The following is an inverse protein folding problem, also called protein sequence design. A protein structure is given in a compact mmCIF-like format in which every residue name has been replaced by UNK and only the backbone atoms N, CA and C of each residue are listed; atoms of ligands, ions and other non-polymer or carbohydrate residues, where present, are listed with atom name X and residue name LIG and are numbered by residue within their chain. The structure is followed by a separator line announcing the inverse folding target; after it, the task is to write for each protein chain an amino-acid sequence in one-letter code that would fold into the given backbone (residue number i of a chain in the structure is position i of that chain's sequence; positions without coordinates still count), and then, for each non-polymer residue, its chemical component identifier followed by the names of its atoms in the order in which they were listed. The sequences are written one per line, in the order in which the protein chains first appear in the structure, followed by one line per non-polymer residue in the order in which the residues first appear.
data_IF_253605226801
#
_entry.id   IF_253605226801
#
_cell.length_a   1.000
_cell.length_b   1.000
_cell.length_c   1.000
_cell.angle_alpha   90.00
_cell.angle_beta   90.00
_cell.angle_gamma   90.00
#
_symmetry.space_group_name_H-M   'P 1'
#
loop_
_entity.id
_entity.type
_entity.pdbx_description
1 polymer ?
#
# COMPACT_ATOMS: atom_id res chain seq x y z
N UNK A 1 -21.04 3.15 3.53
CA UNK A 1 -19.79 4.08 3.02
C UNK A 1 -18.47 3.40 2.14
N UNK A 2 -18.47 2.79 1.45
CA UNK A 2 -17.19 1.93 0.54
C UNK A 2 -17.04 3.86 -0.15
N UNK A 3 -17.87 4.01 -0.81
CA UNK A 3 -17.48 5.21 -2.29
C UNK A 3 -16.97 6.29 -1.59
N UNK A 4 -17.09 6.88 -0.48
CA UNK A 4 -16.66 7.53 0.01
C UNK A 4 -15.45 7.31 0.52
N UNK A 5 -14.34 6.46 0.81
CA UNK A 5 -13.46 5.54 1.47
C UNK A 5 -13.01 5.27 0.27
N UNK A 6 -13.50 4.96 -1.10
CA UNK A 6 -12.67 4.97 -2.19
C UNK A 6 -12.12 6.24 -3.20
N UNK A 7 -13.87 7.57 -3.12
CA UNK A 7 -13.32 8.48 -3.56
C UNK A 7 -12.46 9.34 -2.39
N UNK A 8 -12.32 9.12 -1.33
CA UNK A 8 -10.50 9.50 -0.09
C UNK A 8 -10.04 9.00 -0.85
N UNK A 9 -9.51 8.03 -0.93
CA UNK A 9 -8.18 7.12 -1.22
C UNK A 9 -7.81 7.82 -2.45
N UNK A 10 -8.86 7.62 -3.90
CA UNK A 10 -8.18 7.78 -5.22
C UNK A 10 -7.80 9.92 -5.54
N UNK A 11 -8.73 10.08 -4.03
CA UNK A 11 -8.46 11.93 -4.03
C UNK A 11 -6.61 12.43 -3.52
N UNK A 12 -6.37 11.37 -2.82
CA UNK A 12 -5.05 11.35 -1.95
C UNK A 12 -3.98 10.96 -3.26
N UNK A 13 -4.47 9.53 -3.76
CA UNK A 13 -3.40 9.00 -4.28
C UNK A 13 -3.09 10.43 -5.57
N UNK A 14 -3.99 10.78 -6.05
CA UNK A 14 -4.18 11.48 -7.60
C UNK A 14 -3.09 13.24 -6.90
N UNK A 15 -3.64 13.45 -5.57
CA UNK A 15 -3.38 14.54 -5.28
C UNK A 15 -1.74 15.13 -4.76
N UNK A 16 -0.88 13.42 -4.42
CA UNK A 16 0.30 13.32 -4.41
C UNK A 16 0.95 12.82 -5.60
N UNK A 17 0.17 12.08 -6.62
CA UNK A 17 1.51 11.96 -7.87
C UNK A 17 1.30 10.45 -7.46
N UNK A 18 0.48 9.89 -6.76
CA UNK A 18 1.05 8.38 -7.58
C UNK A 18 0.96 7.68 -8.55
N UNK A 19 0.02 8.15 -9.53
CA UNK A 19 -0.18 8.22 -10.79
C UNK A 19 0.70 8.57 -11.81
N UNK A 20 1.21 7.91 -12.87
CA UNK A 20 1.36 8.95 -14.02
C UNK A 20 0.04 8.69 -15.04
N UNK A 21 0.32 9.49 -16.23
CA UNK A 21 -0.50 9.86 -17.21
C UNK A 21 -1.51 8.38 -17.62
N UNK A 22 -0.60 7.00 -17.31
CA UNK A 22 -1.63 6.23 -17.69
C UNK A 22 -2.22 5.42 -16.39
N UNK A 23 -2.15 6.38 -15.23
CA UNK A 23 -2.55 5.79 -14.13
C UNK A 23 -1.90 4.45 -13.87
N UNK A 24 -0.57 4.54 -14.10
CA UNK A 24 -0.19 3.65 -13.42
C UNK A 24 1.12 3.90 -12.32
N UNK A 25 1.17 2.73 -11.56
CA UNK A 25 2.30 2.80 -10.01
C UNK A 25 2.99 1.59 -9.80
N UNK A 26 3.18 1.71 -8.95
CA UNK A 26 3.91 -0.06 -8.21
C UNK A 26 3.41 -0.14 -7.07
N UNK A 27 3.06 -1.38 -7.13
CA UNK A 27 2.71 -2.33 -5.66
C UNK A 27 3.18 -3.16 -5.52
N UNK A 28 3.56 -3.04 -4.11
CA UNK A 28 4.30 -4.36 -3.25
C UNK A 28 3.33 -5.42 -3.09
N UNK A 29 3.96 -6.71 -3.67
CA UNK A 29 2.83 -7.67 -3.67
C UNK A 29 4.19 -8.54 -3.02
N UNK A 30 3.62 -9.61 -1.52
CA UNK A 30 4.73 -10.35 -1.02
C UNK A 30 4.22 -11.78 -2.02
N UNK A 31 5.20 -12.38 -2.05
CA UNK A 31 5.18 -13.61 -2.53
C UNK A 31 5.74 -14.49 -1.53
N UNK A 32 4.51 -14.85 -0.56
CA UNK A 32 4.87 -16.01 0.46
C UNK A 32 5.12 -17.74 -0.48
N UNK A 33 6.48 -17.51 -0.40
CA UNK A 33 6.75 -18.80 -1.01
C UNK A 33 6.25 -19.75 0.21
N UNK A 34 5.05 -20.39 0.18
CA UNK A 34 4.45 -21.56 0.63
C UNK A 34 5.30 -22.78 1.34
N UNK A 35 6.40 -22.56 1.03
CA UNK A 35 7.23 -24.00 1.30
C UNK A 35 8.90 -23.96 2.35
N UNK A 36 9.05 -22.17 2.69
CA UNK A 36 9.83 -22.09 3.57
C UNK A 36 9.59 -22.07 4.80
N UNK A 37 9.75 -23.28 5.86
CA UNK A 37 10.01 -23.20 7.50
C UNK A 37 10.94 -22.35 7.92
N UNK A 38 11.41 -21.24 7.23
CA UNK A 38 12.21 -20.38 7.83
C UNK A 38 12.02 -19.19 8.01
N UNK A 39 12.17 -18.37 8.94
CA UNK A 39 12.12 -16.80 9.39
C UNK A 39 13.04 -16.04 8.32
N UNK A 40 13.22 -16.60 7.15
CA UNK A 40 13.53 -15.58 6.30
C UNK A 40 12.36 -14.61 5.75
N UNK A 41 12.64 -13.32 5.40
CA UNK A 41 12.87 -11.92 4.89
C UNK A 41 11.10 -12.26 3.64
N UNK A 42 9.87 -12.13 4.33
CA UNK A 42 9.30 -11.85 3.27
C UNK A 42 9.99 -11.60 1.67
N UNK A 43 9.87 -12.17 0.58
CA UNK A 43 10.11 -12.10 -0.89
C UNK A 43 9.15 -11.28 -1.05
N UNK A 44 9.49 -9.50 -0.88
CA UNK A 44 8.22 -8.48 -1.28
C UNK A 44 9.07 -8.58 -2.66
N UNK A 45 8.15 -8.12 -3.66
CA UNK A 45 8.28 -8.00 -5.10
C UNK A 45 7.42 -6.40 -5.60
N UNK A 46 8.08 -5.55 -6.26
CA UNK A 46 7.44 -4.21 -6.62
C UNK A 46 6.71 -4.62 -8.17
N UNK A 47 5.34 -4.84 -8.24
CA UNK A 47 4.91 -5.14 -9.74
C UNK A 47 4.53 -3.94 -9.96
N UNK A 48 4.35 -3.42 -11.80
CA UNK A 48 4.01 -2.04 -12.43
C UNK A 48 2.70 -2.83 -12.44
N UNK A 49 1.38 -2.05 -12.28
CA UNK A 49 0.27 -2.23 -12.17
C UNK A 49 -0.41 -0.78 -12.97
N UNK A 50 -1.55 -0.76 -13.63
CA UNK A 50 -2.34 0.14 -14.01
C UNK A 50 -3.99 0.62 -13.17
N UNK A 51 -4.23 0.98 -12.43
CA UNK A 51 -5.86 1.57 -12.38
C UNK A 51 -6.35 1.88 -13.18
N UNK A 52 -7.68 0.63 -13.60
CA UNK A 52 -8.99 0.65 -14.52
C UNK A 52 -9.77 1.61 -13.99
N UNK A 53 -10.45 1.89 -15.24
CA UNK A 53 -11.98 2.97 -15.13
C UNK A 53 -12.48 2.36 -14.06
N UNK A 54 -13.06 1.15 -14.20
CA UNK A 54 -13.93 0.60 -13.06
C UNK A 54 -12.78 -0.13 -12.37
N UNK A 55 -12.64 0.46 -10.87
CA UNK A 55 -12.18 0.05 -9.94
C UNK A 55 -12.87 0.18 -8.39
N UNK A 56 -12.42 -0.53 -7.58
CA UNK A 56 -12.65 -0.15 -5.81
C UNK A 56 -12.10 -1.35 -5.22
N UNK A 57 -11.59 -0.31 -3.74
CA UNK A 57 -10.20 -0.42 -3.17
C UNK A 57 -11.48 -1.39 -1.95
N UNK A 58 -12.44 -0.89 -1.60
CA UNK A 58 -13.28 -1.29 -0.10
C UNK A 58 -14.02 -1.87 -0.73
N UNK A 59 -14.94 -2.54 -1.86
CA UNK A 59 -16.46 -2.83 -2.01
C UNK A 59 -16.28 -4.34 -2.75
N UNK A 60 -15.09 -3.97 -3.56
CA UNK A 60 -15.12 -5.28 -4.59
C UNK A 60 -14.80 -6.57 -4.25
N UNK A 61 -13.95 -6.60 -3.36
CA UNK A 61 -13.64 -8.11 -2.52
C UNK A 61 -13.42 -8.00 -0.83
N UNK A 62 -14.46 -6.59 -0.35
CA UNK A 62 -14.35 -6.71 0.82
C UNK A 62 -15.02 -7.95 1.70
N UNK A 63 -15.77 -9.16 1.13
CA UNK A 63 -16.50 -9.77 1.61
C UNK A 63 -15.25 -11.22 1.41
N UNK A 64 -14.70 -11.28 0.38
CA UNK A 64 -13.88 -12.61 0.36
C UNK A 64 -11.76 -11.88 1.14
N UNK A 65 -11.73 -11.03 0.98
CA UNK A 65 -10.58 -10.87 1.77
C UNK A 65 -11.07 -10.93 3.50
N UNK A 66 -12.32 -10.33 4.05
CA UNK A 66 -12.58 -10.38 4.85
C UNK A 66 -13.05 -12.00 5.17
N UNK A 67 -13.68 -12.83 4.17
CA UNK A 67 -13.77 -14.15 4.59
C UNK A 67 -12.80 -15.39 4.59
N UNK A 68 -12.17 -14.73 3.79
CA UNK A 68 -10.61 -15.87 3.65
C UNK A 68 -9.56 -15.00 4.85
N UNK A 69 -9.41 -14.01 5.12
CA UNK A 69 -8.77 -13.49 6.34
C UNK A 69 -9.54 -13.20 6.91
N UNK A 70 -11.01 -13.32 7.64
CA UNK A 70 -11.61 -13.55 9.22
C UNK A 70 -11.25 -14.43 10.06
N UNK A 71 -10.37 -15.57 9.90
CA UNK A 71 -9.74 -16.12 10.52
C UNK A 71 -8.43 -15.57 10.87
N UNK A 72 -7.63 -14.76 10.33
CA UNK A 72 -6.60 -14.34 10.74
C UNK A 72 -6.29 -12.79 10.94
N UNK A 73 -7.84 -11.60 11.02
CA UNK A 73 -8.06 -10.74 11.45
C UNK A 73 -8.24 -11.05 13.04
N UNK A 74 -6.87 -11.27 13.34
CA UNK A 74 -7.12 -10.56 14.61
C UNK A 74 -6.81 -9.08 15.26
N UNK A 75 -7.01 -8.57 16.01
CA UNK A 75 -6.76 -7.20 16.62
C UNK A 75 -5.37 -7.18 15.80
N UNK A 76 -4.09 -7.57 15.74
CA UNK A 76 -3.11 -7.64 15.30
C UNK A 76 -2.55 -7.37 13.53
N UNK A 77 -3.79 -8.29 12.93
CA UNK A 77 -3.49 -8.23 11.13
C UNK A 77 -3.82 -7.57 10.42
N UNK A 78 -3.57 -6.69 10.06
CA UNK A 78 -4.07 -5.56 9.32
C UNK A 78 -3.89 -5.53 7.65
N UNK A 79 -4.74 -5.68 6.78
CA UNK A 79 -3.94 -5.81 5.42
C UNK A 79 -3.51 -4.03 4.75
N UNK A 80 -2.24 -4.83 4.48
CA UNK A 80 -1.56 -2.87 3.94
C UNK A 80 -1.07 -3.28 3.16
N UNK A 81 -1.54 -2.66 2.05
CA UNK A 81 -0.67 -2.01 0.79
C UNK A 81 0.18 -0.62 0.94
N UNK A 82 1.67 -0.95 0.46
CA UNK A 82 2.56 -0.28 -0.18
C UNK A 82 2.33 -0.10 -1.63
N UNK A 83 2.33 1.23 -2.16
CA UNK A 83 2.43 1.86 -3.23
C UNK A 83 3.23 2.55 -3.74
N UNK A 84 3.65 2.94 -4.57
CA UNK A 84 4.98 3.81 -5.35
C UNK A 84 4.32 4.34 -6.48
N UNK A 85 4.61 5.71 -6.79
CA UNK A 85 4.85 6.13 -7.87
C UNK A 85 5.91 6.15 -8.60
N UNK A 86 5.89 5.65 -10.10
CA UNK A 86 7.33 5.50 -10.95
C UNK A 86 8.01 6.23 -11.10
N UNK A 87 7.73 7.42 -10.54
CA UNK A 87 9.23 8.61 -10.79
C UNK A 87 10.20 8.10 -9.05
N UNK A 88 9.39 7.58 -8.20
CA UNK A 88 9.94 6.94 -7.09
C UNK A 88 9.74 8.65 -6.42
N UNK A 89 9.05 9.54 -6.44
CA UNK A 89 8.98 10.63 -5.64
C UNK A 89 8.01 10.76 -4.28
N UNK A 90 7.13 9.56 -4.34
CA UNK A 90 5.91 9.66 -3.13
C UNK A 90 6.16 7.61 -3.24
N UNK A 91 5.63 7.56 -1.83
CA UNK A 91 5.16 6.04 -1.48
C UNK A 91 3.55 6.54 -0.75
N UNK A 92 2.47 5.05 -0.57
CA UNK A 92 1.38 5.85 -0.08
C UNK A 92 1.68 3.88 0.46
N UNK A 93 1.01 4.35 1.59
CA UNK A 93 0.35 2.89 2.66
C UNK A 93 -0.93 2.87 2.66
N UNK A 94 -1.51 2.27 2.84
CA UNK A 94 -2.99 1.96 2.62
C UNK A 94 -3.42 0.75 3.36
N UNK A 95 -3.82 0.95 4.87
CA UNK A 95 -3.74 -0.09 6.00
C UNK A 95 -5.53 -0.16 6.21
N UNK A 96 -6.49 -1.04 6.09
CA UNK A 96 -7.40 -1.68 6.59
C UNK A 96 -7.68 -2.17 7.78
N UNK A 97 -8.68 -1.85 8.66
CA UNK A 97 -8.59 -1.83 9.95
C UNK A 97 -9.57 -2.64 10.07
N UNK A 98 -9.76 -3.90 11.12
CA UNK A 98 -10.87 -4.93 10.83
C UNK A 98 -12.43 -4.31 11.62
N UNK A 99 -12.24 -2.51 12.20
CA UNK A 99 -13.61 -2.36 12.21
C UNK A 99 -13.91 -1.19 10.90
N UNK A 100 -13.35 -1.04 9.63
CA UNK A 100 -14.06 -0.61 8.50
C UNK A 100 -13.13 0.21 8.33
N UNK A 101 -12.74 0.95 9.25
CA UNK A 101 -11.20 1.80 9.24
C UNK A 101 -10.37 1.79 8.51
N UNK A 102 -9.99 2.56 7.45
CA UNK A 102 -8.95 2.34 6.35
C UNK A 102 -8.16 3.87 7.12
N UNK A 103 -7.23 3.80 7.11
CA UNK A 103 -5.78 4.95 7.05
C UNK A 103 -4.90 4.93 6.26
N UNK A 104 -4.54 5.73 5.34
CA UNK A 104 -3.61 5.91 4.53
C UNK A 104 -2.49 7.20 5.08
N UNK A 105 -1.32 6.88 4.15
CA UNK A 105 0.22 7.57 5.00
C UNK A 105 0.78 7.80 3.52
N UNK A 106 0.71 9.04 3.39
CA UNK A 106 1.88 9.74 2.15
C UNK A 106 2.77 10.27 2.72
N UNK A 107 4.09 9.16 1.58
CA UNK A 107 5.30 9.48 2.60
C UNK A 107 6.37 9.67 0.98
N UNK A 108 6.74 11.09 1.40
CA UNK A 108 7.46 11.82 0.44
C UNK A 108 8.96 11.34 0.41
N UNK A 109 9.69 11.02 -0.05
CA UNK A 109 11.10 10.91 0.14
C UNK A 109 12.02 12.23 0.08
N UNK A 110 12.64 12.85 0.85
CA UNK A 110 13.17 14.45 0.75
C UNK A 110 14.04 14.07 -0.10
N UNK A 111 14.78 15.02 -1.41
CA UNK A 111 15.28 14.51 -2.16
C UNK A 111 16.70 15.66 -1.96
N UNK A 112 16.95 16.03 -0.87
CA UNK A 112 18.25 16.40 -0.18
C UNK A 112 19.08 15.20 0.09
N UNK A 113 20.59 15.91 -0.07
CA UNK A 113 21.24 14.36 0.42
C UNK A 113 21.37 13.34 1.70
N UNK A 114 21.30 12.48 0.90
CA UNK A 114 20.79 11.07 2.91
C UNK A 114 22.63 11.60 3.72
N UNK A 115 21.92 12.44 4.57
CA UNK A 115 23.01 12.67 5.71
C UNK A 115 22.69 11.38 6.60
N UNK A 116 24.15 10.80 6.54
CA UNK A 116 24.55 9.75 7.10
C UNK A 116 23.92 10.08 8.73
N UNK A 117 23.31 9.95 9.16
CA UNK A 117 22.99 9.88 10.91
C UNK A 117 24.55 9.58 12.12
N UNK A 118 25.10 8.85 11.46
CA UNK A 118 26.67 8.85 11.85
C UNK A 118 27.46 10.51 11.95
N UNK A 119 27.36 11.13 11.04
CA UNK A 119 27.65 12.79 10.47
C UNK A 119 27.81 13.60 11.45
N UNK A 120 26.26 13.76 11.75
CA UNK A 120 25.53 14.79 12.49
C UNK A 120 25.79 15.10 13.73
N UNK A 121 26.85 14.13 14.27
CA UNK A 121 27.43 13.90 15.76
C UNK A 121 28.82 14.56 16.03
N UNK A 122 29.67 15.22 15.43
CA UNK A 122 30.91 15.71 15.35
C UNK A 122 30.81 17.34 15.35
#
# INVERSE_FOLDING_TARGET
MPDKVNAGWFRMASEYGLFNEDREFLLSVCYARYWKTGTGDDDIAWVRVRLLDEWDLVAGEVDLLRSYMAGLFTERFVPEFTMASLDGRMMLNTTFWGNGTVSTIVIRPHSGPVVDPNEART
#
